data_IF_998159048249
#
_entry.id   IF_998159048249
#
_cell.length_a   1.000
_cell.length_b   1.000
_cell.length_c   1.000
_cell.angle_alpha   90.00
_cell.angle_beta   90.00
_cell.angle_gamma   90.00
#
_symmetry.space_group_name_H-M   'P 1'
#
loop_
_entity.id
_entity.type
_entity.pdbx_description
1 polymer ?
#
# COMPACT_ATOMS: atom_id res chain seq x y z
N UNK A 1 -38.37 48.32 -13.52
CA UNK A 1 -37.04 47.88 -12.48
C UNK A 1 -36.69 47.26 -12.18
N UNK A 2 -37.31 47.04 -10.74
CA UNK A 2 -37.25 46.20 -9.95
C UNK A 2 -38.10 44.24 -10.27
N UNK A 3 -38.87 43.90 -11.61
CA UNK A 3 -39.13 43.30 -11.88
C UNK A 3 -38.53 42.68 -12.92
N UNK A 4 -37.58 42.92 -13.63
CA UNK A 4 -36.59 43.16 -14.59
C UNK A 4 -35.99 42.21 -14.24
N UNK A 5 -35.42 42.76 -12.74
CA UNK A 5 -34.35 41.98 -11.97
C UNK A 5 -34.12 40.61 -11.70
N UNK A 6 -35.42 40.82 -10.54
CA UNK A 6 -36.18 39.36 -10.64
C UNK A 6 -35.98 38.39 -11.87
N UNK A 7 -36.37 38.42 -12.55
CA UNK A 7 -36.72 37.26 -13.68
C UNK A 7 -35.09 37.18 -14.52
N UNK A 8 -34.17 38.04 -14.24
CA UNK A 8 -32.90 37.67 -14.87
C UNK A 8 -32.40 36.63 -13.71
N UNK A 9 -32.04 37.05 -12.19
CA UNK A 9 -31.58 36.16 -11.48
C UNK A 9 -31.99 34.69 -11.36
N UNK A 10 -33.43 34.77 -12.16
CA UNK A 10 -33.66 33.21 -11.85
C UNK A 10 -33.21 32.40 -12.64
N UNK A 11 -33.15 32.86 -14.42
CA UNK A 11 -32.25 32.29 -15.19
C UNK A 11 -30.99 31.98 -15.15
N UNK A 12 -30.05 32.71 -14.50
CA UNK A 12 -28.51 32.38 -13.95
C UNK A 12 -28.36 31.09 -13.44
N UNK A 13 -29.67 30.83 -12.81
CA UNK A 13 -29.38 29.72 -11.22
C UNK A 13 -29.63 28.09 -12.12
N UNK A 14 -30.32 28.11 -13.69
CA UNK A 14 -30.38 27.35 -14.32
C UNK A 14 -28.98 26.55 -15.37
N UNK A 15 -27.77 27.54 -15.07
CA UNK A 15 -26.41 27.31 -16.33
C UNK A 15 -25.69 26.43 -15.15
N UNK A 16 -25.47 26.04 -13.75
CA UNK A 16 -24.95 25.21 -13.06
C UNK A 16 -25.42 23.71 -13.92
N UNK A 17 -24.06 23.81 -14.87
CA UNK A 17 -23.77 22.07 -15.46
C UNK A 17 -24.07 21.20 -14.69
N UNK A 18 -24.33 19.34 -14.87
CA UNK A 18 -24.21 18.84 -14.24
C UNK A 18 -23.08 18.38 -14.19
N UNK A 19 -22.36 18.37 -13.20
CA UNK A 19 -20.66 17.85 -13.34
C UNK A 19 -21.10 16.49 -13.30
N UNK A 20 -21.08 15.42 -13.95
CA UNK A 20 -21.03 14.08 -13.36
C UNK A 20 -19.95 13.49 -13.30
N UNK A 21 -19.78 12.64 -12.25
CA UNK A 21 -18.27 12.24 -11.42
C UNK A 21 -18.02 11.10 -12.33
N UNK A 22 -17.21 11.04 -13.24
CA UNK A 22 -16.14 10.32 -13.63
C UNK A 22 -15.92 8.66 -12.44
N UNK A 23 -16.21 7.89 -13.16
CA UNK A 23 -16.30 6.61 -12.26
C UNK A 23 -14.56 6.08 -12.51
N UNK A 24 -13.25 6.07 -11.97
CA UNK A 24 -12.20 5.67 -12.57
C UNK A 24 -12.12 4.50 -11.76
N UNK A 25 -12.01 3.53 -12.33
CA UNK A 25 -11.95 1.87 -11.74
C UNK A 25 -10.38 2.18 -11.65
N UNK A 26 -10.10 1.85 -10.76
CA UNK A 26 -8.58 1.27 -10.15
C UNK A 26 -8.46 0.00 -10.32
N UNK A 27 -7.41 -0.28 -10.88
CA UNK A 27 -7.11 -2.05 -10.26
C UNK A 27 -7.23 -2.49 -8.87
N UNK A 28 -7.77 -3.37 -8.64
CA UNK A 28 -7.07 -3.77 -7.21
C UNK A 28 -5.84 -3.28 -7.16
N UNK A 29 -5.76 -2.43 -5.46
CA UNK A 29 -3.80 -2.71 -5.04
C UNK A 29 -3.39 -3.90 -4.71
N UNK A 30 -2.50 -4.44 -6.02
CA UNK A 30 -1.99 -5.50 -6.50
C UNK A 30 -2.39 -6.77 -6.48
N UNK A 31 -2.94 -7.75 -7.06
CA UNK A 31 -2.36 -9.03 -7.43
C UNK A 31 -1.15 -9.47 -6.71
N UNK A 32 -0.56 -8.83 -6.99
CA UNK A 32 1.01 -8.90 -6.20
C UNK A 32 1.61 -8.71 -4.80
N UNK A 33 0.50 -7.99 -3.98
CA UNK A 33 1.21 -7.96 -2.72
C UNK A 33 0.95 -9.07 -2.07
N UNK A 34 0.20 -10.22 -2.42
CA UNK A 34 0.17 -11.46 -1.50
C UNK A 34 1.45 -12.26 -1.41
N UNK A 35 1.36 -12.04 0.01
CA UNK A 35 2.58 -13.32 0.01
C UNK A 35 2.64 -14.45 -0.20
N UNK A 36 3.63 -15.19 -0.81
CA UNK A 36 3.63 -16.57 -1.23
C UNK A 36 3.60 -17.40 0.17
N UNK A 37 3.09 -18.35 0.33
CA UNK A 37 2.96 -19.14 1.49
C UNK A 37 4.10 -19.48 2.04
N UNK A 38 4.14 -20.18 3.24
CA UNK A 38 5.25 -20.58 3.98
C UNK A 38 5.55 -20.44 5.38
N UNK A 39 6.41 -21.24 6.17
CA UNK A 39 6.61 -20.92 7.48
C UNK A 39 7.30 -19.43 7.71
N UNK A 40 6.66 -18.68 8.62
CA UNK A 40 7.13 -17.27 8.71
C UNK A 40 6.01 -16.28 8.39
N UNK A 41 5.12 -16.74 7.06
CA UNK A 41 4.53 -15.93 5.93
C UNK A 41 3.34 -14.99 7.23
N UNK A 42 3.00 -15.61 8.14
CA UNK A 42 1.94 -15.00 9.08
C UNK A 42 2.85 -13.62 9.38
N UNK A 43 3.72 -14.04 9.80
CA UNK A 43 4.57 -13.27 11.21
C UNK A 43 4.74 -11.94 9.92
N UNK A 44 5.39 -12.13 8.49
CA UNK A 44 5.58 -11.02 7.70
C UNK A 44 4.50 -10.34 7.19
N UNK A 45 3.11 -11.01 7.05
CA UNK A 45 2.12 -10.55 6.88
C UNK A 45 1.58 -9.16 7.98
N UNK A 46 1.36 -10.19 9.17
CA UNK A 46 1.06 -9.02 9.84
C UNK A 46 2.56 -7.67 10.88
N UNK A 47 3.39 -8.12 10.44
CA UNK A 47 4.61 -7.29 10.95
C UNK A 47 4.49 -6.23 9.81
N UNK A 48 5.05 -6.66 8.78
CA UNK A 48 5.77 -5.96 7.32
C UNK A 48 4.37 -5.03 6.62
N UNK A 49 2.95 -5.31 6.55
CA UNK A 49 1.73 -4.40 6.16
C UNK A 49 1.60 -3.65 7.47
N UNK A 50 2.45 -3.24 8.45
CA UNK A 50 1.89 -1.84 9.04
C UNK A 50 2.25 -0.84 8.81
N UNK A 51 3.07 -0.57 7.98
CA UNK A 51 3.96 0.88 7.56
C UNK A 51 3.70 0.88 5.88
N UNK A 52 3.68 -0.01 5.34
CA UNK A 52 3.44 -0.04 3.84
C UNK A 52 2.71 -1.46 3.26
N UNK A 53 2.17 -1.18 1.45
CA UNK A 53 1.71 -2.51 1.54
C UNK A 53 2.84 -3.65 1.01
N UNK A 54 2.86 -4.85 1.39
CA UNK A 54 3.96 -6.13 0.82
C UNK A 54 4.28 -5.87 -0.32
N UNK A 55 3.74 -5.54 -1.71
CA UNK A 55 3.89 -5.14 -2.96
C UNK A 55 5.95 -5.07 -2.68
N UNK A 56 6.00 -3.99 -1.77
CA UNK A 56 7.55 -3.68 -1.68
C UNK A 56 8.53 -4.80 -1.56
N UNK A 57 7.95 -6.07 -0.80
CA UNK A 57 8.70 -7.44 -0.86
C UNK A 57 8.27 -7.78 -2.01
N UNK A 58 7.30 -8.43 -2.58
CA UNK A 58 6.88 -9.18 -3.78
C UNK A 58 8.26 -8.52 -4.95
N UNK A 59 7.98 -6.76 -4.90
CA UNK A 59 8.88 -6.32 -6.42
C UNK A 59 10.66 -6.57 -6.03
N UNK A 60 10.85 -7.11 -4.60
CA UNK A 60 12.19 -7.10 -4.53
C UNK A 60 12.69 -7.86 -5.53
N UNK A 61 14.11 -7.29 -5.94
CA UNK A 61 15.21 -8.71 -6.49
C UNK A 61 15.80 -9.78 -5.90
N UNK A 62 16.00 -11.05 -6.05
CA UNK A 62 15.89 -12.17 -5.23
C UNK A 62 16.99 -11.86 -4.64
N UNK A 63 16.98 -12.30 -2.72
CA UNK A 63 18.01 -11.73 -2.02
C UNK A 63 18.51 -13.03 -1.02
N UNK A 64 19.47 -13.17 -0.99
CA UNK A 64 20.18 -13.96 -0.07
C UNK A 64 19.68 -13.71 1.49
N UNK A 65 19.87 -14.54 2.45
CA UNK A 65 19.86 -14.49 3.75
C UNK A 65 20.35 -13.37 4.38
N UNK A 66 21.45 -13.33 4.34
CA UNK A 66 22.24 -11.45 4.37
C UNK A 66 21.67 -10.78 3.70
N UNK A 67 20.72 -10.27 2.76
CA UNK A 67 20.84 -9.33 2.15
C UNK A 67 19.16 -9.49 3.13
N UNK A 68 18.38 -10.19 2.88
CA UNK A 68 17.08 -9.67 3.64
C UNK A 68 17.51 -9.78 5.14
N UNK A 69 18.68 -10.22 5.76
CA UNK A 69 18.58 -10.38 7.29
C UNK A 69 18.99 -8.28 7.21
N UNK A 70 19.65 -8.00 6.24
CA UNK A 70 19.99 -6.31 6.02
C UNK A 70 18.79 -5.81 5.95
N UNK A 71 18.01 -5.91 5.12
CA UNK A 71 16.12 -5.35 4.83
C UNK A 71 15.89 -5.17 6.16
N UNK A 72 15.63 -6.50 6.37
CA UNK A 72 14.45 -6.30 8.01
C UNK A 72 15.61 -5.54 9.19
N UNK A 73 16.75 -5.84 9.26
CA UNK A 73 17.70 -4.85 10.15
C UNK A 73 16.79 -3.25 9.64
N UNK A 74 17.23 -3.02 8.41
CA UNK A 74 16.88 -1.36 8.13
C UNK A 74 15.36 -0.77 8.41
N UNK A 75 14.13 -1.98 8.66
CA UNK A 75 13.03 -1.88 8.62
C UNK A 75 12.95 -1.59 10.25
N UNK A 76 13.80 -2.14 11.01
CA UNK A 76 13.83 -2.06 12.76
C UNK A 76 14.67 -0.76 13.00
N UNK A 77 15.89 -1.03 12.81
CA UNK A 77 16.98 0.49 12.88
C UNK A 77 16.67 2.03 12.79
N UNK A 78 16.11 1.86 11.58
CA UNK A 78 15.90 3.35 10.77
C UNK A 78 14.79 3.36 10.68
N UNK A 79 13.22 2.39 10.11
CA UNK A 79 12.16 2.89 9.96
C UNK A 79 11.30 2.75 11.14
N UNK A 80 12.03 1.98 12.63
CA UNK A 80 11.33 1.35 13.64
C UNK A 80 10.19 0.20 13.90
N UNK A 81 10.42 -0.12 13.24
CA UNK A 81 9.51 -0.99 13.17
C UNK A 81 9.40 -2.16 14.25
N UNK A 82 8.37 -2.33 15.06
CA UNK A 82 8.33 -3.24 16.51
C UNK A 82 8.66 -4.19 16.12
N UNK A 83 9.27 -5.14 16.00
CA UNK A 83 9.21 -6.70 15.82
C UNK A 83 10.71 -7.46 16.99
N UNK A 84 10.29 -8.43 17.45
CA UNK A 84 10.75 -9.08 18.50
C UNK A 84 12.71 -9.31 17.25
N UNK A 85 13.62 -10.23 18.17
CA UNK A 85 14.69 -10.62 17.79
C UNK A 85 13.99 -11.62 16.89
N UNK A 86 13.22 -12.58 17.52
CA UNK A 86 12.49 -14.20 17.06
C UNK A 86 11.75 -13.80 15.87
N UNK A 87 10.96 -12.66 15.50
CA UNK A 87 9.82 -12.70 14.97
C UNK A 87 10.92 -11.71 13.60
N UNK A 88 12.35 -10.97 13.91
CA UNK A 88 13.27 -10.63 12.96
C UNK A 88 14.05 -11.75 12.29
N UNK A 89 14.13 -12.91 12.96
CA UNK A 89 14.75 -14.12 12.63
C UNK A 89 13.94 -14.48 11.82
N UNK A 90 12.90 -14.90 12.35
CA UNK A 90 11.35 -15.47 11.39
C UNK A 90 11.39 -15.00 10.18
N UNK A 91 10.96 -13.56 9.74
CA UNK A 91 10.54 -13.30 8.70
C UNK A 91 12.06 -12.91 7.88
N UNK A 92 12.81 -12.77 8.31
CA UNK A 92 14.15 -12.81 7.42
C UNK A 92 14.42 -14.25 6.80
N UNK A 93 14.26 -15.15 7.38
CA UNK A 93 14.19 -16.69 6.89
C UNK A 93 13.32 -17.08 6.30
N UNK A 94 11.99 -16.42 6.55
CA UNK A 94 10.83 -16.95 5.07
C UNK A 94 11.52 -16.13 4.08
N UNK A 95 11.72 -14.97 4.10
CA UNK A 95 11.94 -13.75 2.85
C UNK A 95 13.24 -14.07 2.13
N UNK A 96 14.23 -14.79 2.75
CA UNK A 96 15.02 -15.88 1.84
C UNK A 96 14.77 -16.89 1.50
N UNK A 97 13.72 -17.85 1.84
CA UNK A 97 13.50 -19.17 1.33
C UNK A 97 12.36 -18.66 0.11
N UNK A 98 11.32 -17.77 0.14
CA UNK A 98 9.94 -18.04 -0.44
C UNK A 98 10.52 -16.48 -1.72
N UNK A 99 11.54 -15.37 -1.31
CA UNK A 99 11.97 -14.61 -2.59
C UNK A 99 13.73 -14.39 -2.75
N UNK A 100 14.39 -15.38 -2.19
CA UNK A 100 15.63 -15.34 -2.49
C UNK A 100 15.87 -16.24 -3.77
N UNK A 101 17.28 -16.94 -4.26
CA UNK A 101 17.89 -17.23 -5.34
C UNK A 101 18.95 -18.65 -4.35
#
# INVERSE_FOLDING_TARGET
MATLVRTIICAVVLLAGAASAEEITLPSDHPDGTLKPGPGSEVAQRSCALCHSTDYIVMQPPGDQKQWDGVVTKMIKVFGAPLSDADAKAVAEYLARQYGR
#
